data_IF_158311940838
#
_entry.id   IF_158311940838
#
_cell.length_a   1.000
_cell.length_b   1.000
_cell.length_c   1.000
_cell.angle_alpha   90.00
_cell.angle_beta   90.00
_cell.angle_gamma   90.00
#
_symmetry.space_group_name_H-M   'P 1'
#
loop_
_entity.id
_entity.type
_entity.pdbx_description
1 polymer ?
#
# COMPACT_ATOMS: atom_id res chain seq x y z
N UNK A 1 12.21 10.45 -36.29
CA UNK A 1 11.03 9.83 -36.78
C UNK A 1 11.17 8.26 -36.19
N UNK A 2 10.54 8.87 -34.78
CA UNK A 2 10.72 7.91 -33.89
C UNK A 2 9.16 7.80 -32.68
N UNK A 3 8.31 7.72 -33.49
CA UNK A 3 6.56 7.90 -33.12
C UNK A 3 5.52 7.27 -34.29
N UNK A 4 6.12 6.52 -34.79
CA UNK A 4 4.98 5.92 -35.43
C UNK A 4 5.28 4.34 -35.31
N UNK A 5 4.12 3.71 -34.54
CA UNK A 5 4.41 2.50 -33.98
C UNK A 5 3.04 2.20 -32.59
N UNK A 6 1.94 1.57 -33.77
CA UNK A 6 1.23 1.27 -33.27
C UNK A 6 0.19 1.28 -31.98
N UNK A 7 -0.57 3.20 -31.72
CA UNK A 7 -1.38 3.29 -31.00
C UNK A 7 -2.93 2.44 -31.35
N UNK A 8 -2.92 1.58 -32.13
CA UNK A 8 -4.29 1.35 -32.71
C UNK A 8 -4.86 0.02 -31.94
N UNK A 9 -3.95 -0.41 -31.53
CA UNK A 9 -4.37 -2.19 -30.94
C UNK A 9 -3.97 -2.09 -29.46
N UNK A 10 -3.88 -1.66 -28.80
CA UNK A 10 -3.76 -1.67 -27.42
C UNK A 10 -5.16 -2.61 -26.67
N UNK A 11 -5.07 -4.29 -26.75
CA UNK A 11 -6.05 -4.75 -26.05
C UNK A 11 -6.15 -3.85 -24.82
N UNK A 12 -7.31 -4.01 -24.38
CA UNK A 12 -7.56 -3.94 -23.05
C UNK A 12 -7.68 -5.17 -21.99
N UNK A 13 -6.29 -4.31 -20.51
CA UNK A 13 -5.68 -5.12 -19.77
C UNK A 13 -7.10 -5.89 -19.50
N UNK A 14 -6.69 -7.70 -19.21
CA UNK A 14 -7.84 -8.41 -18.81
C UNK A 14 -7.66 -8.36 -17.08
N UNK A 15 -9.37 -8.08 -16.82
CA UNK A 15 -9.16 -7.05 -15.46
C UNK A 15 -9.85 -8.40 -14.69
N UNK A 16 -9.33 -9.09 -13.65
CA UNK A 16 -9.92 -10.11 -12.47
C UNK A 16 -10.49 -8.97 -11.40
N UNK A 17 -11.53 -8.94 -10.67
CA UNK A 17 -12.05 -8.33 -9.71
C UNK A 17 -12.19 -9.31 -8.43
N UNK A 18 -11.98 -9.64 -7.70
CA UNK A 18 -11.91 -10.83 -6.90
C UNK A 18 -12.38 -10.02 -5.51
N UNK A 19 -13.76 -10.00 -5.28
CA UNK A 19 -14.27 -9.55 -3.74
C UNK A 19 -14.41 -10.37 -2.32
N UNK A 20 -13.60 -10.53 -1.48
CA UNK A 20 -12.96 -11.18 -0.83
C UNK A 20 -13.05 -12.74 -0.38
N UNK A 21 -12.34 -13.17 -2.10
CA UNK A 21 -11.75 -14.30 -2.05
C UNK A 21 -10.79 -15.35 -0.88
N UNK A 22 -10.89 -16.18 -0.99
CA UNK A 22 -9.94 -17.28 -0.26
C UNK A 22 -8.72 -17.39 -1.06
N UNK A 23 -7.53 -17.96 -0.69
CA UNK A 23 -6.27 -18.23 -1.25
C UNK A 23 -6.48 -19.01 -2.56
N UNK A 24 -6.73 -20.40 -2.71
CA UNK A 24 -6.82 -20.81 -3.78
C UNK A 24 -7.82 -19.90 -5.19
N UNK A 25 -8.41 -18.94 -4.58
CA UNK A 25 -9.04 -18.32 -6.05
C UNK A 25 -8.33 -17.66 -6.05
N UNK A 26 -7.46 -17.12 -5.16
CA UNK A 26 -6.59 -15.52 -5.49
C UNK A 26 -5.56 -16.70 -6.49
N UNK A 27 -5.14 -17.54 -5.71
CA UNK A 27 -3.65 -18.34 -6.84
C UNK A 27 -4.03 -18.78 -8.22
N UNK A 28 -5.33 -19.38 -8.28
CA UNK A 28 -5.72 -20.00 -9.34
C UNK A 28 -6.21 -18.63 -10.69
N UNK A 29 -6.55 -17.30 -10.15
CA UNK A 29 -7.06 -16.26 -11.09
C UNK A 29 -5.47 -15.85 -11.31
N UNK A 30 -4.59 -15.46 -10.55
CA UNK A 30 -2.88 -15.10 -10.79
C UNK A 30 -2.76 -16.05 -11.57
N UNK A 31 -2.59 -17.35 -11.68
CA UNK A 31 -2.06 -18.25 -12.41
C UNK A 31 -2.46 -18.05 -14.06
N UNK A 32 -3.94 -18.22 -13.79
CA UNK A 32 -4.56 -17.84 -15.88
C UNK A 32 -4.18 -16.84 -15.91
N UNK A 33 -3.98 -15.57 -15.20
CA UNK A 33 -3.44 -14.00 -15.75
C UNK A 33 -2.40 -14.08 -16.07
N UNK A 34 -1.45 -15.31 -15.56
CA UNK A 34 0.05 -15.08 -15.29
C UNK A 34 0.16 -16.13 -16.95
N UNK A 35 -0.60 -17.06 -17.20
CA UNK A 35 -0.41 -17.66 -18.27
C UNK A 35 -0.68 -17.07 -19.95
N UNK A 36 -1.98 -16.30 -19.15
CA UNK A 36 -2.34 -16.00 -20.83
C UNK A 36 -1.50 -14.39 -21.03
N UNK A 37 -0.58 -14.09 -20.44
CA UNK A 37 -0.17 -13.04 -20.86
C UNK A 37 1.10 -12.90 -21.24
N UNK A 38 0.88 -11.99 -22.61
CA UNK A 38 1.77 -12.18 -23.73
C UNK A 38 3.42 -12.03 -23.18
N UNK A 39 4.42 -12.11 -24.37
CA UNK A 39 5.53 -12.20 -23.83
C UNK A 39 6.40 -10.92 -23.32
N UNK A 40 5.34 -9.61 -23.85
CA UNK A 40 5.80 -8.43 -22.83
C UNK A 40 5.04 -8.10 -22.50
N UNK A 41 3.99 -9.15 -21.64
CA UNK A 41 2.81 -8.28 -20.55
C UNK A 41 3.56 -7.95 -19.51
N UNK A 42 2.73 -7.13 -18.17
CA UNK A 42 2.93 -6.82 -17.17
C UNK A 42 1.78 -7.63 -16.71
N UNK A 43 2.31 -8.44 -15.43
CA UNK A 43 1.37 -8.67 -14.75
C UNK A 43 1.27 -7.59 -13.47
N UNK A 44 -0.30 -6.77 -12.89
CA UNK A 44 -0.41 -6.16 -12.18
C UNK A 44 -1.26 -6.50 -11.35
N UNK A 45 -0.68 -6.65 -9.85
CA UNK A 45 -1.48 -7.46 -8.80
C UNK A 45 -1.97 -5.74 -7.55
N UNK A 46 -2.96 -5.96 -7.58
CA UNK A 46 -3.31 -4.83 -6.46
C UNK A 46 -4.19 -5.83 -5.44
N UNK A 47 -3.40 -5.68 -4.19
CA UNK A 47 -4.16 -6.92 -3.19
C UNK A 47 -4.56 -5.47 -1.82
N UNK A 48 -5.77 -5.19 -1.24
CA UNK A 48 -5.64 -5.07 -0.30
C UNK A 48 -6.80 -5.62 0.70
N UNK A 49 -6.30 -5.56 1.85
CA UNK A 49 -6.67 -6.79 2.81
C UNK A 49 -5.46 -6.81 4.15
N UNK A 50 -6.27 -6.92 5.59
CA UNK A 50 -5.68 -7.27 6.61
C UNK A 50 -4.14 -8.07 6.92
N UNK A 51 -3.57 -7.16 7.50
CA UNK A 51 -2.08 -7.98 7.82
C UNK A 51 -2.38 -9.64 8.63
N UNK A 52 -1.85 -10.31 8.11
CA UNK A 52 -1.07 -11.54 9.26
C UNK A 52 0.29 -11.63 9.71
N UNK A 53 0.11 -11.54 10.92
CA UNK A 53 1.81 -11.46 11.37
C UNK A 53 2.01 -12.78 11.59
N UNK A 54 2.95 -13.44 11.60
CA UNK A 54 3.87 -14.67 11.94
C UNK A 54 4.70 -14.42 13.27
N UNK A 55 4.38 -14.45 14.34
CA UNK A 55 5.03 -14.86 15.34
C UNK A 55 6.57 -15.04 15.79
N UNK A 56 6.85 -15.72 14.22
CA UNK A 56 8.08 -16.10 13.85
C UNK A 56 8.34 -14.82 12.93
N UNK A 57 8.83 -13.94 13.63
CA UNK A 57 10.29 -12.93 12.70
C UNK A 57 11.36 -13.41 12.81
N UNK A 58 10.97 -14.50 11.40
CA UNK A 58 12.11 -15.09 11.31
C UNK A 58 13.76 -14.62 11.00
N UNK A 59 14.97 -14.33 12.00
CA UNK A 59 15.91 -14.01 11.44
C UNK A 59 16.63 -13.66 10.18
N UNK A 60 15.74 -13.93 9.26
CA UNK A 60 15.98 -14.01 7.98
C UNK A 60 16.17 -13.67 7.11
N UNK A 61 16.32 -12.07 6.78
CA UNK A 61 15.73 -11.02 5.68
C UNK A 61 15.26 -12.41 4.33
N UNK A 62 14.12 -12.02 3.59
CA UNK A 62 13.66 -12.87 2.59
C UNK A 62 12.92 -14.10 2.75
N UNK A 63 12.34 -14.20 4.46
CA UNK A 63 11.05 -15.32 4.32
C UNK A 63 10.10 -15.54 3.65
N UNK A 64 10.18 -17.07 3.31
CA UNK A 64 8.92 -17.12 2.68
C UNK A 64 7.63 -16.77 3.42
N UNK A 65 7.54 -16.72 4.72
CA UNK A 65 6.37 -16.46 5.48
C UNK A 65 6.47 -15.64 6.57
N UNK A 66 7.22 -14.33 6.22
CA UNK A 66 7.59 -13.38 6.73
C UNK A 66 6.58 -12.23 7.25
N UNK A 67 5.19 -13.52 7.19
CA UNK A 67 3.74 -12.52 7.66
C UNK A 67 3.58 -12.30 6.45
N UNK A 68 2.11 -12.15 6.40
CA UNK A 68 1.12 -11.70 4.99
C UNK A 68 0.07 -10.59 4.97
N UNK A 69 -1.00 -11.06 4.35
CA UNK A 69 -2.20 -10.63 4.15
C UNK A 69 -3.46 -11.69 4.28
N UNK A 70 -4.43 -11.49 5.04
CA UNK A 70 -5.93 -12.18 4.89
C UNK A 70 -6.27 -12.77 4.31
N UNK A 71 -6.71 -14.11 3.47
CA UNK A 71 -7.91 -14.15 2.46
C UNK A 71 -9.49 -14.45 3.55
N UNK A 72 -10.16 -14.60 2.90
CA UNK A 72 -11.60 -15.15 3.43
C UNK A 72 -11.30 -16.03 3.46
N UNK A 73 -11.86 -16.69 4.83
CA UNK A 73 -12.22 -17.40 5.44
C UNK A 73 -13.33 -18.08 5.26
N UNK A 74 -14.73 -19.01 4.69
CA UNK A 74 -15.98 -19.13 4.26
C UNK A 74 -16.23 -19.87 5.80
N UNK A 75 -15.49 -20.11 6.69
CA UNK A 75 -16.10 -21.28 7.69
C UNK A 75 -16.24 -21.02 8.95
N UNK A 76 -15.74 -19.53 9.32
CA UNK A 76 -15.96 -18.69 10.52
C UNK A 76 -16.78 -18.18 10.73
N UNK A 77 -18.09 -18.06 10.16
CA UNK A 77 -19.62 -17.73 10.25
C UNK A 77 -20.05 -18.69 10.73
N UNK A 78 -19.78 -19.93 11.32
CA UNK A 78 -20.64 -20.70 11.68
C UNK A 78 -20.57 -21.05 13.41
N UNK A 79 -19.68 -20.58 13.98
CA UNK A 79 -18.94 -20.43 15.39
C UNK A 79 -20.18 -20.28 16.34
N UNK A 80 -20.56 -18.46 16.40
CA UNK A 80 -21.36 -17.97 17.08
C UNK A 80 -22.75 -18.03 17.64
N UNK A 81 -23.10 -19.12 17.19
CA UNK A 81 -24.53 -19.47 17.45
C UNK A 81 -25.19 -21.17 18.69
N UNK A 82 -24.52 -20.66 19.81
CA UNK A 82 -25.33 -21.88 20.62
C UNK A 82 -25.33 -21.05 22.26
N UNK A 83 -26.50 -20.56 22.38
CA UNK A 83 -27.09 -20.47 23.37
C UNK A 83 -26.44 -20.75 24.70
N UNK A 84 -26.26 -19.88 25.83
CA UNK A 84 -27.01 -19.53 27.01
C UNK A 84 -27.12 -18.55 28.10
N UNK A 85 -27.84 -18.61 28.90
CA UNK A 85 -28.59 -17.56 29.26
C UNK A 85 -28.47 -16.41 30.19
N UNK A 86 -28.29 -15.22 30.85
CA UNK A 86 -27.78 -14.33 31.28
C UNK A 86 -27.97 -14.33 32.73
N UNK A 87 -26.57 -13.82 33.98
CA UNK A 87 -27.07 -13.45 35.20
C UNK A 87 -25.91 -12.69 35.79
N UNK A 88 -26.82 -11.61 35.75
CA UNK A 88 -26.50 -10.26 37.01
C UNK A 88 -25.12 -10.03 36.90
N UNK A 89 -24.84 -8.64 37.09
CA UNK A 89 -24.32 -7.39 37.71
C UNK A 89 -23.43 -7.66 38.85
N UNK A 90 -21.80 -7.01 38.70
CA UNK A 90 -21.31 -5.77 39.57
C UNK A 90 -19.63 -5.57 39.12
N UNK A 91 -19.90 -4.17 38.86
CA UNK A 91 -18.75 -3.11 38.65
C UNK A 91 -17.66 -3.47 39.67
N UNK A 92 -16.13 -3.53 39.68
CA UNK A 92 -15.26 -2.36 39.70
C UNK A 92 -14.22 -2.33 38.73
N UNK A 93 -13.26 -0.66 38.98
CA UNK A 93 -12.41 -0.17 38.71
C UNK A 93 -10.87 -0.86 38.33
N UNK A 94 -9.75 -1.21 37.26
CA UNK A 94 -8.32 -0.77 37.80
C UNK A 94 -7.53 -1.64 36.85
N UNK A 95 -7.10 -0.68 35.75
CA UNK A 95 -5.81 -1.45 35.59
C UNK A 95 -5.09 -2.14 34.85
N UNK A 96 -4.66 -2.17 33.39
CA UNK A 96 -3.56 -2.03 32.59
C UNK A 96 -3.48 -3.69 32.01
N UNK A 97 -2.54 -2.86 30.53
CA UNK A 97 -2.38 -3.68 29.93
C UNK A 97 -2.12 -5.54 29.25
N UNK A 98 -2.57 -6.21 28.87
CA UNK A 98 -1.73 -6.70 28.29
C UNK A 98 -2.62 -7.46 27.13
N UNK A 99 -1.70 -8.38 26.30
CA UNK A 99 -2.12 -8.94 24.63
C UNK A 99 -3.22 -10.27 25.20
N UNK A 100 -4.52 -10.19 24.56
CA UNK A 100 -5.27 -11.37 24.05
C UNK A 100 -4.71 -12.59 23.97
N UNK A 101 -4.54 -13.46 25.05
CA UNK A 101 -3.95 -14.99 25.25
C UNK A 101 -4.99 -15.43 23.87
N UNK A 102 -4.52 -15.85 22.95
CA UNK A 102 -5.46 -16.85 21.91
C UNK A 102 -5.13 -18.27 23.00
N UNK A 103 -6.05 -18.68 23.50
CA UNK A 103 -6.09 -20.17 23.74
C UNK A 103 -5.46 -21.55 22.75
N UNK A 104 -4.09 -22.03 23.13
CA UNK A 104 -3.79 -22.94 22.36
C UNK A 104 -4.43 -24.21 22.90
N UNK A 105 -5.26 -24.40 22.22
CA UNK A 105 -5.76 -26.16 22.63
C UNK A 105 -4.53 -26.57 21.48
N UNK A 106 -3.51 -27.62 22.99
CA UNK A 106 -2.60 -28.20 23.01
C UNK A 106 -3.54 -29.82 22.49
N UNK A 107 -3.60 -29.76 20.91
CA UNK A 107 -3.86 -31.25 20.53
C UNK A 107 -2.12 -31.73 19.31
N UNK A 108 -1.48 -32.86 20.42
CA UNK A 108 -0.13 -32.99 19.92
C UNK A 108 -0.09 -33.65 18.45
N UNK A 109 -0.65 -32.98 17.32
CA UNK A 109 -0.06 -33.16 15.78
C UNK A 109 1.78 -33.68 15.84
N UNK A 110 1.92 -34.36 15.21
CA UNK A 110 3.17 -34.95 14.80
C UNK A 110 4.36 -33.41 13.33
N UNK A 111 3.09 -33.44 13.56
CA UNK A 111 3.56 -32.20 12.12
C UNK A 111 3.69 -30.99 13.01
N UNK A 112 4.78 -29.78 13.10
CA UNK A 112 4.65 -28.75 13.83
C UNK A 112 3.51 -28.07 13.60
N UNK A 113 3.43 -26.53 14.07
CA UNK A 113 2.44 -25.33 14.19
C UNK A 113 2.20 -25.38 12.37
N UNK A 114 0.64 -25.85 12.42
CA UNK A 114 0.23 -25.21 11.03
C UNK A 114 -0.15 -23.94 10.72
N UNK A 115 0.61 -23.89 9.52
CA UNK A 115 0.25 -22.58 8.82
C UNK A 115 -0.83 -22.41 8.68
N UNK A 116 -1.38 -20.92 9.31
CA UNK A 116 -3.07 -20.62 8.78
C UNK A 116 -3.17 -20.86 7.27
N UNK A 117 -3.38 -21.34 6.23
CA UNK A 117 -3.97 -22.13 4.97
C UNK A 117 -4.19 -20.73 4.22
N UNK A 118 -5.15 -19.89 5.35
CA UNK A 118 -6.27 -18.77 4.93
C UNK A 118 -5.53 -17.46 5.09
N UNK A 119 -4.46 -17.47 4.35
CA UNK A 119 -3.39 -16.02 4.30
C UNK A 119 -2.12 -16.11 3.05
N UNK A 120 -2.30 -15.08 2.58
CA UNK A 120 -0.73 -15.13 1.30
C UNK A 120 0.02 -14.34 1.67
N UNK A 121 1.54 -14.73 1.44
CA UNK A 121 2.97 -14.94 2.34
C UNK A 121 3.60 -14.17 0.92
N UNK A 122 4.61 -13.77 1.52
CA UNK A 122 5.07 -13.11 0.23
C UNK A 122 6.24 -14.19 -0.46
N UNK A 123 5.97 -15.00 -0.37
CA UNK A 123 6.76 -16.53 -0.84
C UNK A 123 5.84 -17.56 -2.04
N UNK A 124 4.52 -16.92 -1.63
CA UNK A 124 3.27 -17.38 -2.64
C UNK A 124 3.28 -16.85 -3.84
N UNK A 125 4.19 -15.37 -3.60
CA UNK A 125 4.48 -15.06 -4.91
C UNK A 125 5.54 -15.30 -5.85
N UNK A 126 6.37 -15.73 -5.12
CA UNK A 126 7.60 -15.82 -6.50
C UNK A 126 7.24 -16.83 -7.58
N UNK A 127 6.36 -17.90 -7.79
CA UNK A 127 5.82 -18.44 -9.13
C UNK A 127 5.88 -16.92 -9.24
N UNK A 128 5.24 -16.11 -9.55
CA UNK A 128 4.58 -15.28 -10.82
C UNK A 128 6.05 -13.76 -11.09
N UNK A 129 7.00 -14.23 -10.30
CA UNK A 129 8.15 -13.24 -10.39
C UNK A 129 9.07 -13.79 -11.92
N UNK A 130 8.31 -15.26 -12.20
CA UNK A 130 9.32 -15.24 -13.81
C UNK A 130 8.54 -14.41 -15.03
N UNK A 131 7.91 -13.59 -14.32
CA UNK A 131 7.82 -12.19 -15.93
C UNK A 131 7.50 -10.79 -15.00
N UNK A 132 7.72 -10.02 -15.86
CA UNK A 132 7.16 -8.45 -15.18
C UNK A 132 5.92 -8.02 -13.97
N UNK A 133 6.40 -7.82 -12.63
CA UNK A 133 5.31 -7.64 -11.70
C UNK A 133 5.28 -6.66 -11.54
N UNK A 134 4.40 -6.07 -11.51
CA UNK A 134 3.82 -4.58 -10.61
C UNK A 134 3.01 -4.95 -9.57
N UNK A 135 3.17 -4.84 -8.25
CA UNK A 135 2.84 -5.33 -7.34
C UNK A 135 2.33 -4.26 -6.14
N UNK A 136 0.86 -4.34 -5.89
CA UNK A 136 0.67 -2.84 -4.90
C UNK A 136 0.10 -3.54 -3.48
N UNK A 137 0.35 -3.57 -2.48
CA UNK A 137 0.08 -4.30 -1.29
C UNK A 137 -0.65 -3.09 -0.05
N UNK A 138 -1.70 -3.13 -0.14
CA UNK A 138 -2.29 -2.55 0.55
C UNK A 138 -2.85 -2.84 2.09
N UNK A 139 -2.13 -2.74 3.26
CA UNK A 139 -2.34 -3.40 4.05
C UNK A 139 -1.45 -3.09 5.56
N UNK A 140 -2.01 -3.17 7.13
CA UNK A 140 -1.54 -2.67 7.96
C UNK A 140 -0.01 -3.68 7.92
N UNK A 141 0.10 -4.70 7.37
CA UNK A 141 1.21 -5.80 7.25
C UNK A 141 2.11 -5.48 6.13
N UNK A 142 1.91 -4.68 4.78
CA UNK A 142 2.42 -4.69 3.57
C UNK A 142 3.87 -4.60 3.78
N UNK A 143 4.31 -4.21 4.81
CA UNK A 143 5.81 -4.58 4.83
C UNK A 143 6.94 -6.00 4.66
N UNK A 144 5.65 -6.86 5.11
CA UNK A 144 5.95 -8.27 4.97
C UNK A 144 6.32 -8.70 3.48
N UNK A 145 5.78 -7.98 2.38
CA UNK A 145 6.07 -8.07 0.99
C UNK A 145 7.44 -6.58 0.74
N UNK A 146 7.74 -6.53 1.47
CA UNK A 146 9.24 -5.34 1.18
C UNK A 146 10.70 -6.04 0.66
N UNK A 147 10.82 -7.19 1.16
CA UNK A 147 11.93 -8.42 0.83
C UNK A 147 11.48 -9.07 0.00
N UNK A 148 10.95 -8.71 -1.33
CA UNK A 148 11.04 -9.72 -2.11
C UNK A 148 12.06 -10.09 -2.87
N UNK A 149 12.72 -11.26 -3.05
CA UNK A 149 13.96 -11.75 -3.99
C UNK A 149 13.92 -11.21 -5.22
N UNK A 150 14.72 -10.87 -5.95
CA UNK A 150 14.61 -11.12 -7.51
C UNK A 150 15.16 -12.36 -7.80
N UNK A 151 14.58 -13.38 -7.69
CA UNK A 151 14.86 -15.08 -8.49
C UNK A 151 15.09 -15.41 -10.17
N UNK A 152 14.34 -14.67 -10.50
CA UNK A 152 14.48 -14.78 -12.14
C UNK A 152 14.98 -13.45 -13.08
N UNK A 153 15.40 -12.66 -12.73
CA UNK A 153 15.91 -11.23 -13.35
C UNK A 153 15.18 -10.60 -14.22
N UNK A 154 13.65 -10.82 -13.27
CA UNK A 154 12.76 -9.87 -14.26
C UNK A 154 12.27 -8.59 -13.65
N UNK A 155 11.91 -7.90 -14.05
CA UNK A 155 11.32 -6.47 -13.68
C UNK A 155 10.30 -6.71 -12.54
N UNK A 156 10.74 -6.53 -11.57
CA UNK A 156 9.82 -6.23 -10.23
C UNK A 156 9.43 -4.78 -10.02
N UNK A 157 8.52 -4.38 -9.04
CA UNK A 157 8.19 -3.37 -8.02
C UNK A 157 6.94 -3.52 -7.21
N UNK A 158 7.03 -3.31 -6.04
CA UNK A 158 5.89 -3.46 -5.12
C UNK A 158 5.88 -1.72 -4.49
N UNK A 159 4.47 -1.77 -4.32
CA UNK A 159 4.20 -0.39 -3.92
C UNK A 159 3.74 -0.76 -2.58
N UNK A 160 3.89 -0.37 -1.32
CA UNK A 160 3.31 -0.88 0.03
C UNK A 160 2.89 0.50 0.50
N UNK A 161 1.30 0.01 1.22
CA UNK A 161 0.88 1.41 1.92
C UNK A 161 1.56 1.28 3.56
N UNK A 162 1.53 2.45 3.65
CA UNK A 162 2.04 2.73 5.51
C UNK A 162 0.74 1.81 6.39
N UNK A 163 2.29 1.41 7.43
CA UNK A 163 1.23 0.25 8.41
C UNK A 163 0.52 0.91 9.51
N UNK A 164 0.73 2.23 9.20
CA UNK A 164 0.32 3.17 10.87
C UNK A 164 -0.69 3.95 10.28
N UNK A 165 -1.30 4.58 10.78
CA UNK A 165 -2.34 5.34 10.43
C UNK A 165 -2.43 6.59 12.16
N UNK A 166 -2.62 7.98 11.36
CA UNK A 166 -2.88 8.22 12.80
C UNK A 166 -4.40 8.38 13.68
N UNK A 167 -4.22 8.37 15.05
CA UNK A 167 -5.54 8.08 15.81
C UNK A 167 -6.72 8.98 15.37
N UNK A 168 -6.81 10.55 14.92
CA UNK A 168 -7.76 10.55 14.11
C UNK A 168 -8.79 10.21 13.43
N UNK A 169 -7.45 9.54 12.24
CA UNK A 169 -8.12 8.77 11.62
C UNK A 169 -8.88 7.44 11.39
N UNK A 170 -8.62 7.31 12.72
CA UNK A 170 -8.93 5.39 13.05
C UNK A 170 -10.42 5.44 12.60
N UNK A 171 -11.37 6.47 13.21
CA UNK A 171 -12.51 5.63 13.00
C UNK A 171 -12.82 5.93 11.35
N UNK A 172 -12.37 6.08 10.96
CA UNK A 172 -12.31 6.08 9.41
C UNK A 172 -11.80 4.90 8.48
N UNK A 173 -11.54 4.35 9.30
CA UNK A 173 -10.69 2.80 8.69
C UNK A 173 -11.74 1.94 7.79
N UNK A 174 -13.63 2.44 8.40
CA UNK A 174 -14.25 1.30 7.38
C UNK A 174 -14.51 2.23 6.07
N UNK A 175 -14.06 2.89 5.75
CA UNK A 175 -14.38 4.05 4.80
C UNK A 175 -14.10 3.91 3.96
N UNK A 176 -12.99 2.89 3.38
CA UNK A 176 -11.85 2.58 2.76
C UNK A 176 -10.34 3.04 3.17
N UNK A 177 -9.43 2.61 2.00
CA UNK A 177 -7.82 2.75 2.57
C UNK A 177 -7.56 4.14 2.01
N UNK A 178 -6.46 4.77 2.68
CA UNK A 178 -5.98 6.32 2.56
C UNK A 178 -5.36 6.13 1.00
N UNK A 179 -4.39 5.07 1.50
CA UNK A 179 -3.73 4.61 0.50
C UNK A 179 -4.24 4.77 -1.02
N UNK A 180 -5.18 3.20 -1.29
CA UNK A 180 -6.20 3.13 -1.67
C UNK A 180 -6.50 4.46 -2.39
N UNK A 181 -7.12 5.32 -1.27
CA UNK A 181 -7.45 6.81 -1.86
C UNK A 181 -6.60 7.90 -2.95
N UNK A 182 -5.54 7.99 -1.97
CA UNK A 182 -4.34 8.46 -2.63
C UNK A 182 -4.01 8.08 -4.35
N UNK A 183 -3.87 6.50 -4.32
CA UNK A 183 -3.46 6.23 -5.67
C UNK A 183 -4.68 6.00 -6.49
N UNK A 184 -6.31 6.36 -6.44
CA UNK A 184 -7.07 6.55 -7.32
C UNK A 184 -7.99 7.99 -7.51
N UNK A 185 -7.87 8.63 -6.09
CA UNK A 185 -8.46 10.02 -5.99
C UNK A 185 -7.33 10.84 -5.38
N UNK A 186 -6.55 10.92 -5.47
CA UNK A 186 -5.44 12.19 -5.09
C UNK A 186 -6.12 13.37 -4.75
N UNK A 187 -7.21 13.95 -5.04
CA UNK A 187 -7.88 15.63 -4.95
C UNK A 187 -8.29 15.14 -3.53
N UNK A 188 -9.57 14.34 -3.22
CA UNK A 188 -10.23 13.50 -2.47
C UNK A 188 -9.40 12.81 -1.05
N UNK A 189 -8.50 12.76 -1.62
CA UNK A 189 -7.25 11.97 -0.77
C UNK A 189 -6.55 13.51 0.63
N UNK A 190 -5.74 14.22 -0.44
CA UNK A 190 -4.98 15.24 -0.17
C UNK A 190 -6.60 16.29 0.72
N UNK A 191 -7.67 16.24 0.45
CA UNK A 191 -8.87 16.89 0.94
C UNK A 191 -9.31 15.92 2.51
N UNK A 192 -9.31 14.68 2.41
CA UNK A 192 -9.58 13.82 3.61
C UNK A 192 -8.44 14.19 4.90
N UNK A 193 -7.56 13.90 4.33
CA UNK A 193 -6.21 14.16 5.48
C UNK A 193 -6.35 15.99 6.10
N UNK A 194 -6.55 16.37 5.12
CA UNK A 194 -6.94 17.75 5.73
C UNK A 194 -8.41 18.11 6.54
N UNK A 195 -8.57 17.35 6.69
CA UNK A 195 -10.43 17.33 7.52
C UNK A 195 -11.17 18.33 6.11
N UNK A 196 -11.00 18.44 4.80
CA UNK A 196 -11.92 19.57 4.22
C UNK A 196 -12.96 18.97 3.82
N UNK A 197 -14.32 18.48 4.15
CA UNK A 197 -15.42 17.85 4.10
C UNK A 197 -16.21 18.26 2.67
N UNK A 198 -16.36 19.82 2.71
CA UNK A 198 -16.63 20.70 1.52
C UNK A 198 -16.11 21.50 1.20
N UNK A 199 -15.83 21.33 -0.41
CA UNK A 199 -15.52 22.10 -1.45
C UNK A 199 -16.88 22.65 -2.41
N UNK A 200 -16.74 23.92 -2.79
CA UNK A 200 -17.29 24.48 -4.23
C UNK A 200 -16.77 23.51 -5.32
N UNK A 201 -17.67 23.44 -6.02
CA UNK A 201 -17.37 22.96 -7.66
C UNK A 201 -15.90 23.99 -8.31
N UNK A 202 -15.97 24.83 -8.36
CA UNK A 202 -15.02 25.93 -8.48
C UNK A 202 -13.29 25.71 -7.49
N UNK A 203 -13.66 25.55 -6.42
CA UNK A 203 -12.16 24.74 -5.49
C UNK A 203 -11.71 23.47 -6.20
N UNK A 204 -12.78 22.56 -5.84
CA UNK A 204 -12.59 20.97 -6.70
C UNK A 204 -11.66 21.38 -8.28
N UNK A 205 -12.28 22.47 -8.85
CA UNK A 205 -11.16 22.01 -10.22
C UNK A 205 -9.97 23.14 -10.10
N UNK A 206 -9.98 23.71 -9.26
CA UNK A 206 -8.32 24.56 -8.88
C UNK A 206 -7.88 23.71 -8.31
N UNK A 207 -7.98 23.06 -7.36
CA UNK A 207 -7.45 21.68 -6.76
C UNK A 207 -6.89 20.50 -7.39
N UNK A 208 -7.97 20.29 -8.23
CA UNK A 208 -7.56 19.14 -9.27
C UNK A 208 -6.93 19.55 -10.16
N UNK A 209 -6.54 20.84 -11.19
CA UNK A 209 -5.44 21.08 -11.46
C UNK A 209 -4.35 21.33 -11.57
N UNK A 210 -4.29 21.87 -10.04
CA UNK A 210 -3.35 22.17 -8.89
C UNK A 210 -2.59 20.39 -8.97
N UNK A 211 -2.92 19.64 -8.15
CA UNK A 211 -2.27 18.39 -8.30
C UNK A 211 -1.75 17.54 -10.09
N UNK A 212 -2.61 18.16 -10.65
CA UNK A 212 -2.54 17.50 -11.87
C UNK A 212 -1.38 18.38 -12.51
N UNK A 213 -0.68 19.56 -12.32
CA UNK A 213 0.93 19.87 -12.23
C UNK A 213 1.28 19.53 -11.46
N UNK A 214 1.32 19.24 -10.31
CA UNK A 214 2.35 18.33 -8.68
C UNK A 214 2.41 16.77 -9.76
N UNK A 215 1.25 16.13 -10.46
CA UNK A 215 1.44 14.76 -10.63
C UNK A 215 2.28 14.90 -12.25
N UNK A 216 2.36 15.69 -12.94
CA UNK A 216 3.05 16.22 -13.96
C UNK A 216 4.40 16.50 -13.61
N UNK A 217 4.94 17.55 -12.29
CA UNK A 217 6.18 17.58 -11.54
C UNK A 217 6.73 15.88 -11.89
N UNK A 218 6.62 15.72 -10.95
CA UNK A 218 6.73 14.25 -10.69
C UNK A 218 7.06 13.18 -11.79
N UNK A 219 5.74 13.35 -12.81
CA UNK A 219 6.46 12.54 -13.98
C UNK A 219 7.81 13.17 -14.71
N UNK A 220 7.85 14.21 -14.82
CA UNK A 220 8.96 14.86 -15.24
C UNK A 220 10.79 14.36 -14.62
N UNK A 221 10.01 14.94 -13.26
CA UNK A 221 11.37 14.22 -12.20
C UNK A 221 11.93 12.74 -12.67
N UNK A 222 10.63 11.37 -12.64
CA UNK A 222 11.16 9.99 -13.39
C UNK A 222 12.04 9.88 -14.21
N UNK A 223 11.86 10.74 -15.65
CA UNK A 223 12.39 10.68 -16.85
C UNK A 223 13.73 11.55 -16.81
N UNK A 224 13.99 12.56 -15.28
CA UNK A 224 15.11 13.25 -15.34
C UNK A 224 16.30 12.50 -14.51
N UNK A 225 15.71 11.83 -13.59
CA UNK A 225 16.79 11.52 -12.17
C UNK A 225 17.66 9.73 -12.78
N UNK A 226 18.46 10.10 -12.60
CA UNK A 226 19.57 8.69 -12.92
C UNK A 226 19.52 7.84 -11.85
N UNK A 227 18.83 8.17 -10.90
CA UNK A 227 19.18 7.12 -9.88
C UNK A 227 18.07 6.13 -9.20
N UNK A 228 17.23 6.27 -10.43
CA UNK A 228 15.61 5.48 -10.26
C UNK A 228 16.12 4.10 -11.25
N UNK A 229 15.85 3.63 -10.03
CA UNK A 229 16.20 1.60 -10.24
C UNK A 229 15.66 1.53 -12.38
N UNK A 230 16.34 0.88 -13.32
CA UNK A 230 16.02 0.73 -14.68
C UNK A 230 14.68 0.09 -14.99
N UNK A 231 14.84 -0.98 -14.22
CA UNK A 231 13.35 -1.59 -14.19
C UNK A 231 12.48 -0.80 -13.61
N UNK A 232 12.21 0.16 -12.99
CA UNK A 232 10.97 1.22 -12.67
C UNK A 232 10.34 1.88 -14.44
N UNK A 233 11.57 1.95 -15.17
CA UNK A 233 10.93 2.28 -16.68
C UNK A 233 10.11 1.32 -17.61
N UNK A 234 10.38 0.33 -17.37
CA UNK A 234 9.77 -0.36 -18.02
C UNK A 234 8.70 -0.56 -17.34
N UNK A 235 7.86 0.16 -16.25
CA UNK A 235 6.60 0.44 -16.07
C UNK A 235 6.24 1.26 -16.14
N UNK A 236 7.19 2.53 -16.07
CA UNK A 236 6.80 3.78 -16.19
C UNK A 236 6.43 4.52 -18.06
N UNK A 237 6.86 3.22 -19.04
CA UNK A 237 6.55 3.20 -20.35
C UNK A 237 5.21 3.28 -20.39
N UNK A 238 4.56 2.69 -19.87
CA UNK A 238 3.16 1.99 -19.62
C UNK A 238 2.27 2.98 -18.83
N UNK A 239 1.48 3.99 -19.24
CA UNK A 239 0.68 5.06 -18.99
C UNK A 239 -0.32 5.03 -17.60
N UNK A 240 -1.02 3.97 -17.82
CA UNK A 240 -1.55 3.48 -15.91
C UNK A 240 -0.42 3.10 -15.08
N UNK A 241 0.58 2.74 -15.23
CA UNK A 241 1.66 2.52 -14.44
C UNK A 241 2.19 3.47 -13.61
N UNK A 242 2.53 4.15 -14.88
CA UNK A 242 2.96 5.34 -14.55
C UNK A 242 2.11 6.59 -13.80
N UNK A 243 0.55 6.31 -13.39
CA UNK A 243 -0.18 7.20 -13.29
C UNK A 243 0.05 6.30 -11.50
N UNK A 244 0.27 5.50 -11.05
CA UNK A 244 0.23 4.77 -10.23
C UNK A 244 1.48 5.40 -9.39
N UNK A 245 2.91 5.05 -10.42
CA UNK A 245 3.73 5.64 -9.51
C UNK A 245 4.01 7.03 -9.15
N UNK A 246 3.23 7.56 -10.16
CA UNK A 246 3.31 9.35 -9.75
C UNK A 246 2.43 9.63 -8.63
N UNK A 247 1.38 8.81 -8.41
CA UNK A 247 0.68 9.44 -6.93
C UNK A 247 1.31 8.84 -5.87
N UNK A 248 1.93 7.71 -5.95
CA UNK A 248 2.63 7.01 -4.76
C UNK A 248 3.27 8.10 -4.29
N UNK A 249 4.67 8.90 -5.17
CA UNK A 249 5.26 9.58 -4.70
C UNK A 249 4.33 10.63 -4.37
N UNK A 250 3.47 11.37 -5.05
CA UNK A 250 2.64 12.14 -4.33
C UNK A 250 1.75 12.00 -2.86
N UNK A 251 1.25 10.90 -2.36
CA UNK A 251 1.00 10.17 -1.47
C UNK A 251 2.32 10.08 -0.28
N UNK A 252 3.26 9.68 -0.27
CA UNK A 252 4.47 9.92 0.21
C UNK A 252 4.86 10.84 0.48
N UNK A 253 4.91 12.10 -0.40
CA UNK A 253 5.26 13.33 -0.34
C UNK A 253 4.20 14.39 0.83
N UNK A 254 2.54 14.01 0.83
CA UNK A 254 1.74 14.48 1.46
C UNK A 254 1.81 14.23 2.87
N UNK A 255 2.27 12.44 3.18
CA UNK A 255 1.83 11.95 4.31
C UNK A 255 3.46 12.73 5.07
N UNK A 256 4.42 12.86 4.07
CA UNK A 256 5.81 13.29 4.76
C UNK A 256 5.78 14.83 5.07
N UNK A 257 4.94 15.33 4.41
CA UNK A 257 5.07 17.08 4.88
C UNK A 257 4.06 17.27 6.17
N UNK A 258 2.92 16.61 6.26
CA UNK A 258 1.93 16.76 7.15
C UNK A 258 2.52 16.41 8.60
N UNK A 259 1.69 17.12 9.50
CA UNK A 259 2.24 17.07 10.70
C UNK A 259 1.97 15.97 11.81
N UNK A 260 0.68 15.61 11.55
CA UNK A 260 0.17 14.02 11.81
C UNK A 260 0.33 13.13 11.36
N UNK A 261 1.42 13.22 10.58
CA UNK A 261 2.40 11.71 10.21
C UNK A 261 4.07 11.73 10.62
N UNK A 262 4.15 11.30 11.72
CA UNK A 262 5.64 11.13 12.14
C UNK A 262 6.28 9.66 12.15
N UNK A 263 7.19 9.40 11.68
CA UNK A 263 8.03 8.25 11.51
C UNK A 263 7.33 7.23 10.28
N UNK A 264 8.53 6.11 10.21
CA UNK A 264 8.65 5.14 8.75
C UNK A 264 7.33 4.77 8.85
N UNK A 265 6.78 4.08 9.52
CA UNK A 265 5.27 3.52 9.47
C UNK A 265 4.16 4.24 9.51
N UNK A 266 4.10 5.57 8.77
CA UNK A 266 3.33 6.55 8.45
C UNK A 266 3.24 6.79 7.13
N UNK A 267 4.24 6.13 6.33
CA UNK A 267 5.01 6.58 4.66
C UNK A 267 4.56 5.42 4.24
N UNK A 268 4.34 5.04 2.93
CA UNK A 268 4.01 4.23 1.54
C UNK A 268 6.07 3.68 1.48
N UNK A 269 6.01 2.56 1.47
CA UNK A 269 7.54 2.53 1.12
C UNK A 269 7.36 1.92 -0.33
N UNK A 270 8.50 1.39 -1.15
CA UNK A 270 8.69 0.67 -2.31
C UNK A 270 9.70 -0.35 -2.66
N UNK A 271 9.52 -1.45 -2.90
CA UNK A 271 10.72 -2.07 -3.25
C UNK A 271 10.72 -2.44 -5.15
N UNK A 272 12.12 -1.67 -5.92
CA UNK A 272 13.10 -1.37 -5.37
C UNK A 272 12.70 0.31 -4.67
N UNK A 273 13.77 0.42 -3.66
CA UNK A 273 13.45 1.67 -2.90
C UNK A 273 13.56 3.32 -4.18
N UNK A 274 12.45 3.60 -4.06
CA UNK A 274 12.65 5.48 -4.63
C UNK A 274 13.39 6.00 -4.25
N UNK A 275 14.47 6.92 -4.93
CA UNK A 275 15.01 7.72 -4.50
C UNK A 275 15.01 8.49 -4.05
N UNK A 276 15.54 9.76 -2.98
CA UNK A 276 15.27 10.81 -2.15
C UNK A 276 15.41 11.77 -2.95
N UNK A 277 15.79 11.85 -4.05
CA UNK A 277 15.74 13.46 -4.97
C UNK A 277 14.22 12.96 -5.70
N UNK A 278 13.67 12.13 -5.87
CA UNK A 278 12.59 11.99 -5.94
C UNK A 278 11.15 12.09 -5.43
N UNK A 279 11.35 10.94 -3.97
CA UNK A 279 10.62 11.16 -2.95
C UNK A 279 10.42 12.86 -2.18
N UNK A 280 11.72 13.35 -1.99
CA UNK A 280 11.91 14.28 -1.09
C UNK A 280 12.28 15.88 -1.48
N UNK A 281 11.21 15.49 -3.03
CA UNK A 281 11.70 17.13 -3.81
C UNK A 281 11.15 17.89 -3.44
N UNK A 282 12.34 19.22 -3.56
CA UNK A 282 11.98 20.27 -3.05
C UNK A 282 10.60 21.19 -3.89
N UNK A 283 10.58 21.12 -5.29
CA UNK A 283 9.53 21.75 -5.93
C UNK A 283 7.86 20.99 -5.76
N UNK A 284 8.12 19.33 -5.65
CA UNK A 284 7.15 19.09 -5.23
C UNK A 284 6.44 19.48 -4.01
N UNK A 285 7.32 19.79 -2.78
CA UNK A 285 7.22 20.21 -1.37
C UNK A 285 6.16 21.29 -1.72
N UNK A 286 6.77 22.43 -2.18
CA UNK A 286 6.36 23.72 -2.58
C UNK A 286 5.19 23.79 -3.20
N UNK A 287 4.80 23.05 -4.16
CA UNK A 287 3.46 23.27 -4.62
C UNK A 287 2.54 22.19 -4.04
N UNK A 288 2.93 21.40 -3.35
CA UNK A 288 1.81 21.02 -1.96
C UNK A 288 1.62 21.84 -1.02
N UNK A 289 2.37 22.36 -0.68
CA UNK A 289 1.93 23.59 0.33
C UNK A 289 1.80 24.90 -0.07
N UNK A 290 1.41 25.21 -1.63
CA UNK A 290 0.47 25.92 -2.19
C UNK A 290 -0.64 25.29 -1.99
N UNK A 291 -1.13 24.13 -2.70
CA UNK A 291 -2.24 23.56 -2.59
C UNK A 291 -2.89 23.76 -1.30
N UNK A 292 -1.93 23.64 -0.34
CA UNK A 292 -2.63 23.45 1.42
C UNK A 292 -2.83 24.93 1.49
N UNK A 293 -2.38 25.86 1.17
CA UNK A 293 -2.60 27.26 1.11
C UNK A 293 -4.09 27.44 0.39
N UNK A 294 -4.53 27.03 -0.93
CA UNK A 294 -5.67 27.22 -1.49
C UNK A 294 -6.75 26.77 -0.65
N UNK A 295 -6.51 25.88 0.63
CA UNK A 295 -7.70 25.45 1.12
C UNK A 295 -7.22 25.81 2.26
N UNK A 296 -6.47 27.28 2.65
CA UNK A 296 -6.57 27.44 4.21
C UNK A 296 -6.27 26.37 5.12
N UNK A 297 -5.74 25.33 4.77
CA UNK A 297 -4.86 24.20 5.47
C UNK A 297 -3.28 24.27 6.00
N UNK A 298 -2.52 25.21 5.44
CA UNK A 298 -1.37 25.69 5.12
C UNK A 298 -0.60 24.97 6.71
N UNK A 299 -1.55 25.04 7.68
CA UNK A 299 -0.84 24.93 9.00
C UNK A 299 -0.58 23.76 9.93
N UNK A 300 -1.45 22.73 8.69
CA UNK A 300 -1.27 21.06 8.78
C UNK A 300 0.12 20.79 8.14
N UNK A 301 0.72 21.46 7.80
CA UNK A 301 1.59 20.79 7.14
C UNK A 301 3.07 21.91 7.69
N UNK A 302 4.41 21.37 8.04
CA UNK A 302 5.70 21.56 8.17
C UNK A 302 6.13 22.63 7.05
N UNK A 303 7.44 23.34 7.78
CA UNK A 303 7.62 24.59 7.11
C UNK A 303 9.22 24.50 7.41
N UNK A 304 9.84 24.65 6.32
CA UNK A 304 11.37 24.45 6.04
C UNK A 304 11.74 23.10 5.60
N UNK A 305 12.99 22.42 5.51
CA UNK A 305 13.85 21.47 5.02
C UNK A 305 13.45 20.23 5.94
N UNK A 306 12.99 19.11 5.51
CA UNK A 306 13.01 17.72 6.13
C UNK A 306 14.04 17.46 6.65
N UNK A 307 14.52 18.32 7.59
CA UNK A 307 15.23 17.48 8.44
C UNK A 307 15.09 16.22 8.97
N UNK A 308 16.20 14.47 9.02
CA UNK A 308 16.02 13.72 9.02
C UNK A 308 15.48 13.21 10.06
N UNK A 309 14.49 13.32 10.79
CA UNK A 309 13.58 13.14 11.86
C UNK A 309 14.33 11.49 12.49
N UNK A 310 15.33 10.90 11.34
CA UNK A 310 15.66 9.86 11.74
C UNK A 310 16.27 8.90 12.68
N UNK A 311 17.47 10.82 12.80
CA UNK A 311 18.57 11.52 14.10
C UNK A 311 18.15 11.30 15.38
N UNK A 312 16.91 11.45 16.14
CA UNK A 312 16.43 11.90 17.11
C UNK A 312 15.52 10.16 17.71
N UNK A 313 15.42 9.31 16.67
CA UNK A 313 14.48 8.13 17.26
C UNK A 313 16.13 7.18 17.86
N UNK A 314 16.90 7.26 17.61
CA UNK A 314 18.33 6.00 18.04
C UNK A 314 19.25 6.67 19.19
N UNK A 315 18.31 7.38 19.87
CA UNK A 315 19.08 7.61 21.38
C UNK A 315 17.99 7.36 22.78
#
# INVERSE_FOLDING_TARGET
>A
NLYDGDFQNRLNPHKYLLYKPNFSQIYAFTASAFKELPNNGILFLYISADGYDTYLKSKVEQSYDFGGVKTNNRHDDKIENSNSPPTSATNTLGKNSSPSIVTTTTATSPIGPVKDVHNIFPGDLYPFLRKPLFLIIDSNNSIAFQNMPNLFGQPFISLLSPIKLPIVFHDYQNKGSLFTLFLTSPVFAFCFVCHVNDLTSEQWNLCHEHINKIIFEITKLFLKSKLVDSTIYHFFADEFLRLFLSRFVFCYAVLRLHRAFKGSGFYPSSQPQLSNDLLENVQVHKMILELSAMLSVRQLFLEGPLITADLLASN
#
